data_IF_919435780291
#
_entry.id   IF_919435780291
#
_cell.length_a   1.000
_cell.length_b   1.000
_cell.length_c   1.000
_cell.angle_alpha   90.00
_cell.angle_beta   90.00
_cell.angle_gamma   90.00
#
_symmetry.space_group_name_H-M   'P 1'
#
loop_
_entity.id
_entity.type
_entity.pdbx_description
1 polymer ?
#
# COMPACT_ATOMS: atom_id res chain seq x y z
N UNK A 1 -9.12 5.80 3.79
CA UNK A 1 -8.62 6.26 5.25
C UNK A 1 -7.23 5.29 5.72
N UNK A 2 -7.00 3.78 5.47
CA UNK A 2 -5.84 3.05 5.98
C UNK A 2 -4.63 3.43 5.52
N UNK A 3 -4.69 4.30 4.26
CA UNK A 3 -3.49 4.88 3.91
C UNK A 3 -2.86 5.54 4.90
N UNK A 4 -3.92 6.79 5.06
CA UNK A 4 -3.58 7.74 6.22
C UNK A 4 -3.32 7.36 7.67
N UNK A 5 -3.27 6.04 7.81
CA UNK A 5 -3.49 5.43 8.89
C UNK A 5 -1.74 4.98 8.86
N UNK A 6 -1.21 4.33 7.85
CA UNK A 6 -0.32 3.76 7.96
C UNK A 6 0.93 5.59 7.91
N UNK A 7 0.38 6.32 7.53
CA UNK A 7 1.30 7.30 7.11
C UNK A 7 1.59 7.99 8.76
N UNK A 8 0.36 8.09 9.26
CA UNK A 8 0.13 8.45 10.85
C UNK A 8 1.30 7.70 11.87
N UNK A 9 0.83 6.10 11.57
CA UNK A 9 2.16 4.89 12.05
C UNK A 9 3.34 5.26 11.79
N UNK A 10 3.66 5.75 10.58
CA UNK A 10 5.28 6.05 9.83
C UNK A 10 5.70 7.13 10.77
N UNK A 11 4.69 8.50 10.89
CA UNK A 11 5.37 9.23 11.65
C UNK A 11 5.48 8.98 13.69
N UNK A 12 4.82 8.35 13.62
CA UNK A 12 4.52 8.00 15.49
C UNK A 12 5.71 7.36 15.16
N UNK A 13 6.37 5.90 14.34
CA UNK A 13 7.63 5.45 14.68
C UNK A 13 8.74 6.11 14.71
N UNK A 14 8.46 7.56 13.71
CA UNK A 14 9.81 8.31 13.68
C UNK A 14 9.66 9.24 15.06
N UNK A 15 8.51 9.33 15.15
CA UNK A 15 8.69 10.47 16.75
C UNK A 15 9.84 9.62 18.19
N UNK A 16 9.18 8.09 18.19
CA UNK A 16 10.18 7.49 18.71
C UNK A 16 10.98 7.22 18.49
N UNK A 17 11.54 7.20 16.97
CA UNK A 17 13.42 6.88 17.07
C UNK A 17 14.23 7.96 16.92
N UNK A 18 13.49 9.39 16.60
CA UNK A 18 13.92 10.79 17.10
C UNK A 18 14.49 11.02 18.98
N UNK A 19 13.47 9.96 19.41
CA UNK A 19 13.58 10.61 20.82
C UNK A 19 14.30 9.13 21.58
N UNK A 20 15.10 8.90 20.51
CA UNK A 20 16.32 8.03 20.92
C UNK A 20 17.59 8.65 21.90
N UNK A 21 17.76 8.02 22.67
CA UNK A 21 19.37 8.76 23.66
C UNK A 21 20.04 7.66 23.40
N UNK A 22 21.89 7.88 22.57
CA UNK A 22 22.69 7.35 22.60
C UNK A 22 22.97 6.49 23.86
N UNK A 23 22.72 5.12 23.67
CA UNK A 23 23.39 4.78 24.96
C UNK A 23 24.76 3.69 24.44
N UNK A 24 24.92 2.91 25.57
CA UNK A 24 25.92 1.91 25.33
C UNK A 24 26.02 0.55 24.37
N UNK A 25 24.76 0.16 24.98
CA UNK A 25 24.32 -1.13 24.09
C UNK A 25 23.54 -0.49 22.42
N UNK A 26 23.92 0.77 21.95
CA UNK A 26 23.38 1.90 20.93
C UNK A 26 21.98 1.75 20.63
N UNK A 27 21.93 2.27 19.59
CA UNK A 27 20.38 3.03 19.25
C UNK A 27 19.47 1.17 18.38
N UNK A 28 18.00 1.49 18.71
CA UNK A 28 17.33 0.26 17.96
C UNK A 28 16.84 1.37 16.54
N UNK A 29 17.49 1.01 15.40
CA UNK A 29 17.24 0.85 14.11
C UNK A 29 15.83 -0.06 13.29
N UNK A 30 14.98 0.13 13.31
CA UNK A 30 14.08 -1.02 12.81
C UNK A 30 14.25 -0.93 11.32
N UNK A 31 14.18 -1.65 10.69
CA UNK A 31 14.28 -1.90 9.00
C UNK A 31 13.45 -0.90 8.34
N UNK A 32 12.14 -1.36 8.60
CA UNK A 32 10.96 -0.96 8.11
C UNK A 32 11.03 1.21 7.97
N UNK A 33 11.90 1.35 8.97
CA UNK A 33 12.52 2.79 9.37
C UNK A 33 12.91 2.92 8.25
N UNK A 34 14.10 2.77 8.61
CA UNK A 34 15.17 3.05 7.46
C UNK A 34 15.19 2.29 5.85
N UNK A 35 14.18 1.86 5.80
CA UNK A 35 13.77 1.39 4.17
C UNK A 35 12.97 2.38 3.84
N UNK A 36 12.02 3.52 5.27
CA UNK A 36 10.81 4.49 4.72
C UNK A 36 9.68 3.29 4.30
N UNK A 37 9.71 2.14 4.74
CA UNK A 37 8.49 1.11 3.94
C UNK A 37 6.93 2.23 4.11
N UNK A 38 7.08 2.63 5.48
CA UNK A 38 5.96 3.03 5.90
C UNK A 38 5.02 4.43 5.42
N UNK A 39 6.52 5.04 4.81
CA UNK A 39 6.03 6.21 4.06
C UNK A 39 5.53 5.93 2.51
N UNK A 40 5.02 4.79 2.44
CA UNK A 40 4.94 4.03 0.96
C UNK A 40 3.02 4.24 1.29
N UNK A 41 2.73 4.64 2.43
CA UNK A 41 1.36 4.56 2.85
C UNK A 41 0.54 5.71 1.86
N UNK A 42 1.69 6.55 0.92
CA UNK A 42 1.41 7.85 0.23
C UNK A 42 0.80 7.59 -1.13
N UNK A 43 1.38 6.03 -1.69
CA UNK A 43 0.73 5.57 -2.54
C UNK A 43 -0.63 4.64 -2.60
N UNK A 44 -0.64 4.04 -1.41
CA UNK A 44 -1.98 4.09 -0.78
C UNK A 44 -3.16 4.72 -1.36
N UNK A 45 -2.78 6.28 -0.65
CA UNK A 45 -4.02 7.45 -0.62
C UNK A 45 -4.10 7.95 -2.20
N UNK A 46 -2.64 7.77 -3.14
CA UNK A 46 -3.23 8.25 -4.58
C UNK A 46 -3.81 7.23 -5.22
N UNK A 47 -4.07 6.01 -4.96
CA UNK A 47 -4.47 4.88 -5.23
C UNK A 47 -6.14 5.27 -4.58
N UNK A 48 -6.28 5.28 -4.00
CA UNK A 48 -7.49 5.58 -3.29
C UNK A 48 -8.20 6.33 -4.14
N UNK A 49 -7.46 7.86 -3.88
CA UNK A 49 -8.11 8.93 -4.94
C UNK A 49 -8.42 8.81 -6.38
N UNK A 50 -7.57 7.88 -6.77
CA UNK A 50 -7.84 7.50 -8.44
C UNK A 50 -9.40 6.83 -8.62
N UNK A 51 -9.32 5.35 -7.55
CA UNK A 51 -10.63 4.75 -7.68
C UNK A 51 -11.58 5.55 -7.68
N UNK A 52 -11.76 6.67 -6.60
CA UNK A 52 -12.86 7.29 -6.17
C UNK A 52 -13.25 8.14 -7.45
N UNK A 53 -12.07 8.62 -8.59
CA UNK A 53 -12.29 9.92 -9.51
C UNK A 53 -12.78 9.00 -10.54
N UNK A 54 -12.71 7.39 -10.94
CA UNK A 54 -12.53 6.68 -11.81
C UNK A 54 -14.25 6.23 -11.95
N UNK A 55 -14.36 6.10 -10.33
CA UNK A 55 -15.68 5.35 -10.32
C UNK A 55 -17.14 6.87 -10.32
N UNK A 56 -16.38 8.02 -10.41
CA UNK A 56 -17.39 8.97 -10.57
C UNK A 56 -17.31 9.52 -11.81
N UNK A 57 -16.16 9.56 -12.75
CA UNK A 57 -15.89 9.58 -14.12
C UNK A 57 -15.36 8.49 -14.76
N UNK A 58 -16.16 7.65 -15.50
CA UNK A 58 -15.40 6.42 -15.66
C UNK A 58 -14.78 6.41 -17.09
N UNK A 59 -13.20 6.86 -17.40
CA UNK A 59 -12.76 7.32 -18.90
C UNK A 59 -11.73 5.82 -18.66
N UNK A 60 -11.63 5.38 -20.00
CA UNK A 60 -11.21 4.60 -20.38
C UNK A 60 -9.39 4.24 -19.94
N UNK A 61 -8.71 5.60 -20.38
CA UNK A 61 -7.25 6.19 -19.87
C UNK A 61 -7.13 6.10 -17.78
N UNK A 62 -8.12 6.07 -17.25
CA UNK A 62 -8.62 6.52 -15.95
C UNK A 62 -8.46 5.05 -15.17
N UNK A 63 -9.16 4.17 -16.11
CA UNK A 63 -9.41 2.86 -15.45
C UNK A 63 -8.05 2.15 -15.76
N UNK A 64 -7.15 2.47 -17.11
CA UNK A 64 -6.19 1.60 -16.97
C UNK A 64 -4.85 2.50 -15.92
N UNK A 65 -4.82 3.62 -15.55
CA UNK A 65 -4.05 4.61 -14.73
C UNK A 65 -3.92 3.82 -12.93
N UNK A 66 -4.94 3.61 -13.13
CA UNK A 66 -5.94 3.23 -11.54
C UNK A 66 -5.40 1.65 -11.65
N UNK A 67 -5.68 0.77 -13.08
CA UNK A 67 -4.62 0.03 -12.28
C UNK A 67 -3.67 -0.57 -12.53
N UNK A 68 -2.95 0.24 -13.08
CA UNK A 68 -1.32 0.73 -13.09
C UNK A 68 -0.98 0.61 -12.02
N UNK A 69 -1.78 2.05 -11.09
CA UNK A 69 -1.28 2.05 -9.82
C UNK A 69 -1.45 1.26 -8.52
N UNK A 70 -2.98 0.06 -8.88
CA UNK A 70 -3.08 -0.89 -8.16
C UNK A 70 -2.12 -1.80 -7.49
N UNK A 71 -1.72 -1.98 -9.52
CA UNK A 71 -0.92 -3.40 -9.37
C UNK A 71 0.47 -2.85 -8.95
N UNK A 72 1.52 -1.71 -8.33
CA UNK A 72 2.40 -1.05 -7.72
C UNK A 72 1.92 -1.35 -6.48
N UNK A 73 0.58 -0.98 -5.90
CA UNK A 73 -0.02 -0.88 -4.73
C UNK A 73 0.48 -2.32 -4.10
N UNK A 74 -0.17 -3.28 -4.95
CA UNK A 74 0.51 -5.04 -4.50
C UNK A 74 1.60 -5.40 -4.51
N UNK A 75 2.78 -4.64 -5.49
CA UNK A 75 3.74 -5.33 -4.95
C UNK A 75 4.59 -4.33 -3.72
N UNK A 76 3.85 -3.20 -3.93
CA UNK A 76 4.83 -2.65 -2.21
C UNK A 76 4.46 -3.07 -1.84
N UNK A 77 2.76 -3.39 -0.74
CA UNK A 77 2.47 -3.74 0.37
C UNK A 77 3.12 -5.28 0.54
N UNK A 78 3.36 -6.33 -1.29
CA UNK A 78 4.04 -7.44 -0.54
C UNK A 78 5.54 -7.28 0.29
N UNK A 79 6.10 -6.45 -0.55
CA UNK A 79 7.83 -5.67 -0.03
C UNK A 79 7.70 -5.20 1.42
N UNK A 80 6.70 -4.65 1.77
CA UNK A 80 6.26 -3.69 3.13
C UNK A 80 6.14 -5.18 4.42
N UNK A 81 5.52 -6.40 4.00
CA UNK A 81 4.95 -6.98 4.50
C UNK A 81 6.77 -8.01 5.03
N UNK A 82 7.23 -8.66 4.10
CA UNK A 82 8.35 -9.01 3.76
C UNK A 82 9.62 -8.46 4.63
N UNK A 83 9.42 -6.86 4.64
CA UNK A 83 10.26 -6.45 5.84
C UNK A 83 9.95 -6.49 6.98
N UNK A 84 8.58 -6.40 7.32
CA UNK A 84 7.81 -6.26 8.74
C UNK A 84 8.42 -7.64 8.83
N UNK A 85 8.20 -8.46 8.39
CA UNK A 85 8.36 -10.01 8.89
C UNK A 85 9.84 -10.44 9.53
N UNK A 86 10.74 -9.61 8.53
CA UNK A 86 11.99 -9.91 9.12
C UNK A 86 12.66 -9.00 10.17
N UNK A 87 12.21 -8.34 10.10
CA UNK A 87 12.24 -6.70 11.13
C UNK A 87 11.69 -7.57 12.55
N UNK A 88 10.40 -7.88 12.59
CA UNK A 88 9.85 -8.69 13.51
C UNK A 88 10.48 -10.10 14.05
N UNK A 89 11.19 -11.01 13.24
CA UNK A 89 11.81 -12.37 13.42
C UNK A 89 13.20 -12.49 13.70
N UNK A 90 13.75 -11.02 13.34
CA UNK A 90 15.47 -10.41 13.90
C UNK A 90 15.73 -9.58 15.50
N UNK A 91 15.90 -10.57 16.02
CA UNK A 91 15.74 -9.86 17.53
C UNK A 91 17.23 -9.82 18.02
N UNK A 92 17.50 -8.60 17.82
CA UNK A 92 18.79 -8.03 18.21
C UNK A 92 18.69 -7.42 19.80
N UNK A 93 19.12 -7.84 20.70
CA UNK A 93 19.09 -7.31 22.48
C UNK A 93 19.16 -6.00 21.90
N UNK A 94 18.65 -4.81 22.99
CA UNK A 94 18.27 -3.32 22.67
C UNK A 94 19.09 -3.11 24.53
N UNK A 95 19.96 -2.14 23.92
CA UNK A 95 20.26 -1.45 25.39
C UNK A 95 18.65 -1.19 26.59
N UNK A 96 18.72 -1.74 27.54
CA UNK A 96 17.54 -1.28 28.73
C UNK A 96 16.81 0.13 28.40
N UNK A 97 17.58 1.15 28.15
CA UNK A 97 16.95 2.49 28.29
C UNK A 97 16.29 2.79 26.94
N UNK A 98 16.56 2.10 26.38
CA UNK A 98 15.80 1.69 25.09
C UNK A 98 14.75 1.09 24.86
N UNK A 99 14.83 0.31 25.40
CA UNK A 99 13.48 -1.16 25.17
C UNK A 99 12.16 -0.87 25.62
N UNK A 100 12.09 0.43 26.07
CA UNK A 100 10.07 0.59 25.98
C UNK A 100 10.00 1.23 25.01
N UNK A 101 10.80 2.32 23.96
CA UNK A 101 10.48 2.51 22.34
C UNK A 101 10.64 1.26 21.46
N UNK A 102 11.47 1.00 22.27
CA UNK A 102 11.62 -0.22 20.83
C UNK A 102 10.76 -1.75 21.34
N UNK A 103 10.22 -1.89 22.33
CA UNK A 103 8.81 -3.00 22.69
C UNK A 103 7.75 -2.24 21.71
N UNK A 104 7.65 -0.54 21.97
CA UNK A 104 6.27 0.06 21.76
C UNK A 104 6.73 0.18 19.86
N UNK A 105 7.59 0.33 19.27
CA UNK A 105 7.84 0.26 17.91
C UNK A 105 7.51 -1.03 17.44
N UNK A 106 7.97 -2.17 17.71
CA UNK A 106 7.22 -3.49 17.31
C UNK A 106 5.99 -3.95 17.63
N UNK A 107 5.26 -3.12 18.78
CA UNK A 107 3.85 -3.59 18.68
C UNK A 107 3.16 -2.71 17.51
N UNK A 108 3.70 -1.42 17.31
CA UNK A 108 3.20 -0.44 15.66
C UNK A 108 3.56 -1.41 14.62
N UNK A 109 4.23 -2.15 14.70
CA UNK A 109 4.96 -2.35 13.66
C UNK A 109 4.18 -4.16 13.11
N UNK A 110 3.73 -4.38 13.98
CA UNK A 110 2.89 -6.08 14.38
C UNK A 110 0.84 -5.66 13.97
N UNK A 111 1.09 -4.02 14.69
CA UNK A 111 -0.28 -3.64 13.83
C UNK A 111 -0.24 -3.00 12.61
N UNK A 112 0.52 -2.94 11.66
CA UNK A 112 0.70 -2.28 10.60
C UNK A 112 0.73 -3.71 9.62
N UNK A 113 1.51 -5.03 10.40
CA UNK A 113 1.37 -6.39 9.55
C UNK A 113 0.08 -6.54 9.25
N UNK A 114 -1.02 -6.47 10.53
CA UNK A 114 -2.10 -6.92 10.21
C UNK A 114 -3.14 -5.99 8.89
N UNK A 115 -3.05 -4.71 8.92
CA UNK A 115 -3.53 -3.54 8.15
C UNK A 115 -2.88 -3.82 6.94
N UNK A 116 -1.93 -4.13 5.93
CA UNK A 116 -0.69 -4.63 4.89
C UNK A 116 -1.88 -5.30 4.00
N UNK A 117 -2.06 -6.68 4.59
CA UNK A 117 -2.85 -7.70 3.99
C UNK A 117 -4.59 -7.04 3.71
N UNK A 118 -5.01 -6.46 4.36
CA UNK A 118 -6.32 -5.21 4.11
C UNK A 118 -6.19 -4.12 2.89
N UNK A 119 -5.18 -3.46 3.00
CA UNK A 119 -4.81 -2.96 1.68
C UNK A 119 -4.66 -3.84 0.27
N UNK A 120 -3.69 -4.59 0.20
CA UNK A 120 -3.79 -6.03 -0.94
C UNK A 120 -4.83 -6.57 -0.82
N UNK A 121 -6.18 -6.81 0.03
CA UNK A 121 -7.39 -7.12 -0.78
C UNK A 121 -7.89 -6.26 -1.31
N UNK A 122 -7.90 -4.80 -1.13
CA UNK A 122 -8.70 -4.04 -1.28
C UNK A 122 -8.50 -3.48 -3.50
N UNK A 123 -6.46 -3.45 -3.13
CA UNK A 123 -6.06 -3.09 -4.22
C UNK A 123 -6.24 -4.47 -5.23
N UNK A 124 -6.04 -5.86 -5.22
CA UNK A 124 -6.81 -6.72 -5.88
C UNK A 124 -7.92 -6.72 -6.33
N UNK A 125 -9.14 -6.61 -5.42
CA UNK A 125 -10.54 -6.46 -5.69
C UNK A 125 -10.86 -5.63 -6.77
N UNK A 126 -10.52 -3.83 -6.30
CA UNK A 126 -10.44 -3.09 -7.24
C UNK A 126 -9.69 -3.46 -8.88
N UNK A 127 -8.44 -4.26 -8.62
CA UNK A 127 -7.57 -4.03 -9.65
C UNK A 127 -8.72 -5.59 -11.08
N UNK A 128 -9.31 -6.80 -10.14
CA UNK A 128 -9.92 -7.76 -10.34
C UNK A 128 -11.33 -6.67 -11.53
N UNK A 129 -12.52 -6.13 -10.45
CA UNK A 129 -13.11 -5.68 -10.80
C UNK A 129 -13.10 -4.23 -12.25
N UNK A 130 -11.59 -3.67 -12.03
CA UNK A 130 -11.35 -2.67 -12.96
C UNK A 130 -11.08 -3.81 -14.70
N UNK A 131 -10.35 -4.43 -14.33
CA UNK A 131 -10.13 -5.82 -15.62
C UNK A 131 -11.17 -6.35 -16.39
N UNK A 132 -12.38 -6.76 -15.49
CA UNK A 132 -13.88 -6.90 -16.09
C UNK A 132 -14.35 -5.90 -16.59
N UNK A 133 -14.16 -4.73 -16.10
CA UNK A 133 -15.44 -3.83 -16.89
C UNK A 133 -14.39 -3.13 -18.27
N UNK A 134 -12.59 -3.69 -18.29
CA UNK A 134 -12.39 -3.28 -19.40
C UNK A 134 -12.33 -3.93 -20.31
N UNK A 135 -12.88 -5.47 -19.80
CA UNK A 135 -12.89 -6.50 -20.96
C UNK A 135 -14.17 -6.28 -21.70
N UNK A 136 -15.06 -6.47 -20.44
CA UNK A 136 -16.62 -6.15 -20.70
C UNK A 136 -17.22 -5.04 -22.33
N UNK A 137 -16.27 -4.04 -21.85
CA UNK A 137 -16.47 -2.58 -22.89
C UNK A 137 -15.52 -3.06 -23.94
N UNK A 138 -14.64 -3.71 -23.77
CA UNK A 138 -13.77 -4.33 -25.37
C UNK A 138 -14.97 -5.02 -26.39
N UNK A 139 -15.56 -5.82 -25.70
CA UNK A 139 -16.66 -6.98 -26.70
C UNK A 139 -17.65 -5.46 -27.04
N UNK A 140 -18.37 -4.85 -25.71
CA UNK A 140 -19.13 -4.10 -26.38
C UNK A 140 -18.65 -3.36 -28.06
N UNK A 141 -17.39 -2.68 -27.61
CA UNK A 141 -17.27 -1.98 -28.83
C UNK A 141 -16.69 -2.85 -30.13
N UNK A 142 -16.26 -4.23 -30.01
CA UNK A 142 -16.53 -4.61 -30.86
C UNK A 142 -17.55 -5.85 -31.69
N UNK A 143 -18.37 -5.50 -31.08
CA UNK A 143 -20.25 -5.80 -31.70
C UNK A 143 -20.60 -5.09 -31.96
N UNK A 144 -20.72 -3.44 -32.11
CA UNK A 144 -21.15 -2.04 -32.34
C UNK A 144 -20.64 -2.12 -34.46
N UNK A 145 -18.56 -2.45 -34.00
CA UNK A 145 -18.18 -2.12 -35.05
C UNK A 145 -18.97 -2.89 -36.36
N UNK A 146 -19.14 -4.28 -36.65
CA UNK A 146 -20.05 -5.31 -37.37
C UNK A 146 -21.24 -4.85 -37.96
N UNK A 147 -21.72 -3.91 -36.59
CA UNK A 147 -23.52 -3.19 -37.25
C UNK A 147 -23.45 -1.86 -37.57
N UNK A 148 -22.87 -1.18 -37.79
CA UNK A 148 -22.71 0.00 -38.22
C UNK A 148 -22.26 -0.37 -40.15
N UNK A 149 -21.35 -1.38 -40.08
CA UNK A 149 -21.00 -1.88 -41.57
C UNK A 149 -22.29 -2.68 -42.27
N UNK A 150 -22.82 -3.51 -41.74
CA UNK A 150 -24.19 -3.84 -42.05
C UNK A 150 -25.41 -2.74 -42.12
N UNK A 151 -25.14 -1.77 -41.77
CA UNK A 151 -26.51 -1.07 -41.99
C UNK A 151 -26.05 0.08 -42.80
N UNK A 152 -24.92 0.22 -43.80
CA UNK A 152 -24.70 1.05 -44.65
C UNK A 152 -24.97 0.82 -45.94
N UNK A 153 -25.75 -0.52 -46.11
CA UNK A 153 -25.81 -0.75 -47.34
C UNK A 153 -27.08 -0.96 -47.96
#
# INVERSE_FOLDING_TARGET
>A
MIGVFHVFMWYFLLVLYMGQIKGVFGTYEPITYKTGCTLWGTFFIIAGAFIIRVTKHPTRSGIICTLIINVFCIMTTIIAIILTIIELSNFKSVSYRNYGQAKLGREVSRILLFFYPLEFSIALAYSICSCCNLFQRHEDDATSLPQEAESTF
#
